data_IF_090628370827
#
_entry.id   IF_090628370827
#
_cell.length_a   1.000
_cell.length_b   1.000
_cell.length_c   1.000
_cell.angle_alpha   90.00
_cell.angle_beta   90.00
_cell.angle_gamma   90.00
#
_symmetry.space_group_name_H-M   'P 1'
#
loop_
_entity.id
_entity.type
_entity.pdbx_description
1 polymer ?
#
# COMPACT_ATOMS: atom_id res chain seq x y z
N UNK A 1 -14.03 -11.03 -13.87
CA UNK A 1 -15.34 -10.60 -13.65
C UNK A 1 -14.94 -9.65 -12.08
N UNK A 2 -13.89 -8.57 -12.33
CA UNK A 2 -13.76 -7.78 -11.22
C UNK A 2 -14.43 -6.90 -10.42
N UNK A 3 -15.20 -7.27 -9.02
CA UNK A 3 -16.63 -6.50 -8.91
C UNK A 3 -15.90 -5.31 -8.32
N UNK A 4 -16.65 -4.01 -8.46
CA UNK A 4 -16.37 -2.71 -8.42
C UNK A 4 -17.05 -2.90 -6.83
N UNK A 5 -16.03 -2.40 -6.14
CA UNK A 5 -16.19 -2.33 -4.78
C UNK A 5 -17.41 -0.69 -4.69
N UNK A 6 -18.13 -0.96 -3.83
CA UNK A 6 -19.47 0.48 -3.73
C UNK A 6 -18.68 0.73 -2.69
N UNK A 7 -18.46 2.14 -2.90
CA UNK A 7 -18.45 3.42 -2.11
C UNK A 7 -18.71 3.13 -0.70
N UNK A 8 -20.14 2.46 -0.36
CA UNK A 8 -20.64 2.34 0.88
C UNK A 8 -19.81 1.12 1.07
N UNK A 9 -19.26 0.15 0.74
CA UNK A 9 -18.21 -1.06 1.40
C UNK A 9 -16.61 -0.49 1.68
N UNK A 10 -16.28 0.72 0.71
CA UNK A 10 -15.26 1.09 0.78
C UNK A 10 -14.88 2.24 2.33
N UNK A 11 -16.26 3.00 2.77
CA UNK A 11 -16.25 3.45 4.06
C UNK A 11 -16.77 2.47 5.08
N UNK A 12 -16.93 1.48 4.94
CA UNK A 12 -17.14 0.07 6.40
C UNK A 12 -15.98 -0.41 6.59
N UNK A 13 -15.04 -0.62 5.33
CA UNK A 13 -13.82 -1.20 5.54
C UNK A 13 -12.52 -0.21 6.10
N UNK A 14 -12.67 1.15 5.88
CA UNK A 14 -12.53 2.57 6.33
C UNK A 14 -12.40 2.34 8.14
N UNK A 15 -13.76 2.21 8.34
CA UNK A 15 -14.00 2.50 9.69
C UNK A 15 -13.85 1.40 10.62
N UNK A 16 -13.99 0.16 9.89
CA UNK A 16 -13.56 -1.19 10.70
C UNK A 16 -11.51 -1.28 10.64
N UNK A 17 -10.43 -0.75 10.04
CA UNK A 17 -9.42 -0.86 10.05
C UNK A 17 -9.29 0.71 10.94
N UNK A 18 -9.69 1.37 11.29
CA UNK A 18 -9.48 2.58 12.37
C UNK A 18 -10.10 1.66 13.63
N UNK A 19 -10.94 0.97 13.87
CA UNK A 19 -11.36 -0.08 15.02
C UNK A 19 -10.08 -0.57 15.28
N UNK A 20 -9.41 -1.46 14.33
CA UNK A 20 -8.69 -2.50 14.57
C UNK A 20 -7.14 -1.47 14.89
N UNK A 21 -6.74 -0.50 14.14
CA UNK A 21 -5.58 0.12 14.29
C UNK A 21 -5.38 0.30 15.87
N UNK A 22 -6.71 1.31 16.33
CA UNK A 22 -7.30 1.72 17.31
C UNK A 22 -6.96 0.91 18.63
N UNK A 23 -7.17 -0.69 18.26
CA UNK A 23 -7.25 -1.60 19.44
C UNK A 23 -6.13 -2.13 19.61
N UNK A 24 -5.40 -1.67 18.65
CA UNK A 24 -3.53 -2.41 18.51
C UNK A 24 -2.69 -1.25 19.08
N UNK A 25 -2.82 -0.23 19.02
CA UNK A 25 -2.19 1.13 19.94
C UNK A 25 -2.80 0.57 21.40
N UNK A 26 -3.66 0.85 21.67
CA UNK A 26 -4.25 0.40 23.40
C UNK A 26 -3.60 -0.61 24.08
N UNK A 27 -2.97 -1.68 22.69
CA UNK A 27 -2.34 -3.14 23.94
C UNK A 27 -0.69 -2.92 23.85
N UNK A 28 -0.30 -1.81 22.86
CA UNK A 28 1.39 -1.75 22.94
C UNK A 28 1.88 -0.56 24.13
N UNK A 29 1.21 -0.37 24.42
CA UNK A 29 0.60 0.94 25.49
C UNK A 29 0.74 0.64 26.85
N UNK A 30 0.64 -0.99 27.19
CA UNK A 30 0.85 -1.35 28.51
C UNK A 30 2.07 -2.28 28.78
N UNK A 31 3.59 -2.01 27.50
CA UNK A 31 4.73 -2.81 27.70
C UNK A 31 5.52 -1.73 28.71
N UNK A 32 5.38 -0.83 28.33
CA UNK A 32 6.14 0.33 28.77
C UNK A 32 6.17 0.34 30.69
N UNK A 33 7.77 0.24 31.11
CA UNK A 33 8.35 0.66 32.21
C UNK A 33 8.16 -0.40 33.79
N UNK A 34 8.62 -2.05 33.14
CA UNK A 34 9.38 -2.06 35.03
C UNK A 34 10.43 -1.56 34.58
N UNK A 35 10.24 -0.21 35.72
CA UNK A 35 11.73 -0.12 35.78
C UNK A 35 11.86 -0.60 37.54
N UNK A 36 13.57 -1.29 37.37
CA UNK A 36 13.62 -1.99 38.14
C UNK A 36 15.03 -1.45 39.10
N UNK A 37 14.28 -0.23 40.12
CA UNK A 37 15.19 0.11 41.22
C UNK A 37 15.91 -0.83 41.93
N UNK A 38 17.71 -0.69 41.56
CA UNK A 38 18.23 -1.09 42.42
C UNK A 38 18.84 -1.75 43.51
N UNK A 39 18.48 -3.32 43.13
CA UNK A 39 18.79 -4.01 44.49
C UNK A 39 20.12 -5.18 43.83
N UNK A 40 21.50 -5.03 43.99
CA UNK A 40 22.66 -5.99 44.11
C UNK A 40 22.43 -7.16 45.04
N UNK A 41 21.39 -7.66 44.37
CA UNK A 41 21.61 -9.37 45.07
C UNK A 41 20.88 -10.60 43.90
N UNK A 42 22.14 -11.25 42.81
CA UNK A 42 21.76 -12.11 42.78
C UNK A 42 21.30 -13.15 42.69
N UNK A 43 20.05 -13.68 43.29
CA UNK A 43 19.19 -14.64 43.48
C UNK A 43 19.23 -15.48 42.51
N UNK A 44 19.46 -16.56 41.73
CA UNK A 44 19.15 -17.29 40.95
C UNK A 44 17.56 -17.64 40.68
N UNK A 45 16.89 -16.76 39.99
CA UNK A 45 15.76 -17.10 39.71
C UNK A 45 15.26 -18.55 39.03
N UNK A 46 14.16 -19.05 39.99
CA UNK A 46 13.26 -20.21 39.79
C UNK A 46 13.44 -20.46 38.18
N UNK A 47 13.74 -21.75 37.81
CA UNK A 47 13.78 -22.34 35.97
C UNK A 47 12.30 -22.63 35.56
N UNK A 48 11.12 -22.29 36.40
CA UNK A 48 9.88 -21.93 36.76
C UNK A 48 8.86 -20.55 36.15
N UNK A 49 9.92 -19.44 36.17
CA UNK A 49 9.35 -18.64 35.36
C UNK A 49 9.09 -18.10 33.84
N UNK A 50 9.43 -19.53 32.79
CA UNK A 50 9.98 -19.39 31.62
C UNK A 50 8.64 -20.20 31.23
N UNK A 51 7.66 -19.88 32.00
CA UNK A 51 6.11 -20.75 31.44
C UNK A 51 5.43 -19.23 31.00
N UNK A 52 5.68 -18.78 29.59
CA UNK A 52 5.18 -17.46 28.76
C UNK A 52 4.01 -18.20 28.83
N UNK A 53 2.56 -17.36 29.04
CA UNK A 53 1.12 -17.92 28.63
C UNK A 53 1.07 -18.36 27.13
N UNK A 54 0.63 -18.98 27.09
CA UNK A 54 0.62 -19.55 25.25
C UNK A 54 -0.39 -18.82 25.01
N UNK A 55 -1.41 -18.16 25.44
CA UNK A 55 -2.63 -17.40 25.33
C UNK A 55 -2.35 -16.19 24.38
N UNK A 56 -1.33 -15.08 24.91
CA UNK A 56 -0.97 -14.05 24.41
C UNK A 56 -0.33 -13.96 22.72
N UNK A 57 -0.02 -15.27 22.46
CA UNK A 57 0.64 -15.06 21.23
C UNK A 57 -0.61 -15.77 20.03
N UNK A 58 -1.42 -16.41 20.31
CA UNK A 58 -2.94 -16.59 19.61
C UNK A 58 -3.14 -15.28 19.34
N UNK A 59 -3.44 -14.19 20.05
CA UNK A 59 -4.45 -13.39 19.76
C UNK A 59 -3.74 -12.45 18.53
N UNK A 60 -2.28 -12.23 18.69
CA UNK A 60 -1.63 -11.39 17.80
C UNK A 60 -1.58 -11.94 15.87
N UNK A 61 -1.38 -13.57 15.91
CA UNK A 61 -1.46 -14.08 14.90
C UNK A 61 -2.42 -13.69 14.21
N UNK A 62 -3.62 -13.91 15.10
CA UNK A 62 -5.23 -14.02 14.54
C UNK A 62 -5.55 -12.18 13.96
N UNK A 63 -4.83 -11.48 14.45
CA UNK A 63 -5.25 -9.89 14.21
C UNK A 63 -4.35 -10.07 13.19
N UNK A 64 -2.75 -10.42 12.52
CA UNK A 64 -1.99 -10.39 11.51
C UNK A 64 -3.33 -11.26 10.08
N UNK A 65 -3.56 -12.46 10.32
CA UNK A 65 -4.53 -13.05 9.42
C UNK A 65 -5.67 -11.79 9.26
N UNK A 66 -6.28 -11.34 10.12
CA UNK A 66 -7.39 -10.35 9.72
C UNK A 66 -6.89 -9.14 8.77
N UNK A 67 -5.63 -8.79 9.17
CA UNK A 67 -5.17 -7.47 8.36
C UNK A 67 -4.61 -8.17 6.56
N UNK A 68 -4.30 -9.45 6.54
CA UNK A 68 -4.15 -10.07 5.44
C UNK A 68 -4.92 -9.77 4.59
N UNK A 69 -6.21 -10.20 5.12
CA UNK A 69 -7.38 -10.62 4.80
C UNK A 69 -8.25 -9.30 4.00
N UNK A 70 -8.05 -8.04 4.79
CA UNK A 70 -8.44 -6.54 4.54
C UNK A 70 -7.61 -6.49 3.29
N UNK A 71 -6.33 -6.91 3.35
CA UNK A 71 -5.35 -6.52 2.18
C UNK A 71 -5.75 -6.70 0.80
N UNK A 72 -6.49 -8.26 1.13
CA UNK A 72 -6.96 -8.92 -0.50
C UNK A 72 -7.91 -8.40 -0.55
N UNK A 73 -8.99 -7.52 -0.26
CA UNK A 73 -9.82 -6.61 -0.51
C UNK A 73 -9.25 -5.61 -0.97
N UNK A 74 -8.29 -5.03 -0.71
CA UNK A 74 -8.19 -4.00 -1.12
C UNK A 74 -7.04 -4.07 -2.79
N UNK A 75 -6.51 -4.93 -2.80
CA UNK A 75 -5.61 -5.56 -3.50
C UNK A 75 -5.90 -7.54 -4.15
N UNK A 76 -6.61 -7.40 -5.07
CA UNK A 76 -6.91 -8.57 -5.68
C UNK A 76 -5.16 -9.50 -5.31
N UNK A 77 -4.95 -10.56 -5.04
CA UNK A 77 -4.09 -11.59 -5.14
C UNK A 77 -3.93 -12.20 -6.02
N UNK A 78 -2.33 -12.44 -7.05
CA UNK A 78 -2.50 -12.37 -8.13
C UNK A 78 -2.12 -14.49 -7.75
N UNK A 79 -1.12 -14.86 -6.95
CA UNK A 79 -1.18 -16.05 -6.27
C UNK A 79 -1.47 -15.76 -4.63
N UNK A 80 -2.37 -16.20 -3.89
CA UNK A 80 -2.89 -16.19 -2.78
C UNK A 80 -2.04 -16.22 -1.77
N UNK A 81 -1.92 -17.58 -1.97
CA UNK A 81 -0.88 -18.00 -0.75
C UNK A 81 0.68 -17.99 -0.85
N UNK A 82 1.07 -17.90 -1.91
CA UNK A 82 1.93 -17.32 -1.95
C UNK A 82 2.26 -15.81 -1.05
N UNK A 83 1.27 -14.88 -1.36
CA UNK A 83 1.60 -13.17 -1.34
C UNK A 83 0.68 -13.59 0.70
N UNK A 84 -0.05 -14.13 0.93
CA UNK A 84 -0.72 -14.40 2.19
C UNK A 84 1.20 -14.74 3.18
N UNK A 85 1.95 -16.16 2.84
CA UNK A 85 2.79 -16.37 3.14
C UNK A 85 4.45 -15.32 3.24
N UNK A 86 4.14 -14.65 2.38
CA UNK A 86 5.09 -13.71 2.16
C UNK A 86 5.37 -12.64 2.83
N UNK A 87 3.72 -12.21 3.33
CA UNK A 87 3.25 -11.10 4.31
C UNK A 87 3.15 -11.42 5.48
N UNK A 88 3.00 -12.56 5.97
CA UNK A 88 3.42 -13.12 7.12
C UNK A 88 4.64 -13.75 7.78
N UNK A 89 5.90 -13.66 6.66
CA UNK A 89 7.05 -13.44 7.26
C UNK A 89 7.49 -12.66 7.17
N UNK A 90 6.69 -11.35 5.90
CA UNK A 90 7.36 -9.57 6.33
C UNK A 90 6.41 -8.85 7.16
N UNK A 91 5.87 -8.84 8.35
CA UNK A 91 5.08 -8.15 8.62
C UNK A 91 4.70 -7.01 9.00
N UNK A 92 5.98 -6.07 8.77
CA UNK A 92 6.10 -4.60 8.45
C UNK A 92 5.20 -4.14 6.94
N UNK A 93 5.50 -5.01 6.29
CA UNK A 93 5.36 -4.71 4.75
C UNK A 93 3.62 -4.51 4.45
N UNK A 94 2.60 -5.16 5.71
CA UNK A 94 1.34 -4.63 5.76
C UNK A 94 0.84 -3.29 5.72
N UNK A 95 1.41 -3.09 6.86
CA UNK A 95 1.10 -1.05 6.87
C UNK A 95 2.04 -0.95 6.23
N UNK A 96 2.77 -0.48 5.52
CA UNK A 96 3.06 0.03 4.52
C UNK A 96 2.07 -0.03 3.44
N UNK A 97 1.73 -1.15 2.91
CA UNK A 97 0.52 -1.80 1.87
C UNK A 97 -0.62 -0.63 2.03
N UNK A 98 -0.73 -0.78 3.32
CA UNK A 98 -2.18 0.25 3.69
C UNK A 98 -1.49 1.49 3.59
N UNK A 99 -0.81 2.26 3.34
CA UNK A 99 -0.32 3.57 3.13
C UNK A 99 -0.35 3.53 1.66
N UNK A 100 0.50 2.72 1.17
CA UNK A 100 0.60 2.95 -0.23
C UNK A 100 -0.64 2.51 -1.01
N UNK A 101 -1.79 2.22 -0.71
CA UNK A 101 -3.09 2.41 -1.06
C UNK A 101 -3.78 3.58 -1.05
N UNK A 102 -3.75 4.22 0.07
CA UNK A 102 -4.02 5.62 0.01
C UNK A 102 -3.51 6.76 -0.81
N UNK A 103 -2.19 6.51 -0.61
CA UNK A 103 -1.26 7.37 -1.96
C UNK A 103 -1.40 7.10 -3.24
N UNK A 104 -1.66 5.99 -3.42
CA UNK A 104 -1.95 5.58 -4.75
C UNK A 104 -3.04 6.29 -5.57
N UNK A 105 -4.25 6.06 -4.46
CA UNK A 105 -5.57 6.93 -5.02
C UNK A 105 -5.23 8.38 -4.59
N UNK A 106 -4.69 8.51 -3.86
CA UNK A 106 -4.07 10.22 -3.58
C UNK A 106 -3.72 10.95 -5.43
N UNK A 107 -3.19 10.14 -5.40
CA UNK A 107 -1.75 10.60 -6.80
C UNK A 107 -2.67 10.29 -8.18
N UNK A 108 -2.88 9.17 -8.44
CA UNK A 108 -3.69 8.96 -9.84
C UNK A 108 -5.23 9.11 -9.94
N UNK A 109 -5.62 9.52 -8.94
CA UNK A 109 -7.09 10.22 -8.70
C UNK A 109 -7.31 11.55 -8.94
N UNK A 110 -6.38 11.99 -8.40
CA UNK A 110 -6.47 13.58 -8.25
C UNK A 110 -6.18 14.49 -10.22
N UNK A 111 -5.62 13.83 -11.07
CA UNK A 111 -5.55 13.85 -12.52
C UNK A 111 -6.98 13.93 -13.08
N UNK A 112 -7.77 12.59 -12.47
CA UNK A 112 -9.12 12.61 -13.03
C UNK A 112 -10.04 14.16 -12.84
N UNK A 113 -9.83 15.02 -11.90
CA UNK A 113 -10.54 16.27 -11.56
C UNK A 113 -9.91 17.32 -12.31
N UNK A 114 -9.08 17.28 -13.34
CA UNK A 114 -8.36 18.23 -14.02
C UNK A 114 -8.34 18.28 -14.91
N UNK A 115 -9.67 17.49 -15.23
CA UNK A 115 -10.37 17.82 -16.71
C UNK A 115 -10.59 19.33 -17.46
N UNK A 116 -10.40 20.43 -16.75
CA UNK A 116 -9.87 21.48 -17.64
C UNK A 116 -9.71 21.54 -18.77
N UNK A 117 -9.14 22.21 -19.74
CA UNK A 117 -8.64 22.80 -20.80
C UNK A 117 -7.35 22.68 -20.53
N UNK A 118 -6.56 22.14 -20.73
CA UNK A 118 -4.70 21.99 -20.44
C UNK A 118 -5.10 23.36 -21.40
N UNK A 119 -4.91 24.61 -21.20
CA UNK A 119 -4.35 25.72 -22.16
C UNK A 119 -3.07 25.82 -22.08
N UNK A 120 -2.27 25.48 -23.03
CA UNK A 120 -1.01 25.67 -23.09
C UNK A 120 -0.40 26.75 -22.70
N UNK A 121 0.12 27.00 -21.40
CA UNK A 121 0.87 28.06 -21.01
C UNK A 121 2.24 28.77 -22.33
N UNK A 122 1.09 29.68 -22.96
CA UNK A 122 2.21 30.25 -24.65
C UNK A 122 1.30 30.82 -25.45
N UNK A 123 0.15 30.01 -25.76
CA UNK A 123 -0.89 30.50 -26.62
C UNK A 123 -2.17 31.41 -26.78
N UNK A 124 -1.29 32.82 -26.34
CA UNK A 124 -2.09 34.12 -26.26
C UNK A 124 -1.40 35.36 -27.30
N UNK A 125 -0.86 34.62 -28.80
CA UNK A 125 -0.04 34.96 -29.98
C UNK A 125 -0.96 35.04 -31.17
N UNK A 126 -1.29 35.73 -31.35
CA UNK A 126 -2.14 36.42 -32.51
C UNK A 126 -1.89 36.10 -33.57
N UNK A 127 -3.05 35.21 -34.26
CA UNK A 127 -3.18 35.80 -35.58
C UNK A 127 -3.03 34.24 -36.96
N UNK A 128 -4.30 33.19 -37.17
CA UNK A 128 -3.88 32.07 -38.08
C UNK A 128 -5.06 31.56 -37.75
N UNK A 129 -6.35 31.77 -37.80
CA UNK A 129 -7.39 30.51 -37.84
C UNK A 129 -7.71 29.58 -38.60
N UNK A 130 -7.01 28.82 -39.24
CA UNK A 130 -7.56 27.82 -40.20
C UNK A 130 -6.57 26.56 -39.87
N UNK A 131 -7.59 25.21 -39.49
CA UNK A 131 -7.15 24.32 -40.18
C UNK A 131 -6.57 22.79 -39.41
N UNK A 132 -6.03 23.51 -38.14
CA UNK A 132 -5.85 21.81 -36.92
C UNK A 132 -7.48 21.72 -36.72
N UNK A 133 -8.04 20.99 -37.01
CA UNK A 133 -9.22 19.86 -36.57
C UNK A 133 -7.99 19.33 -35.23
N UNK A 134 -8.57 20.04 -34.61
CA UNK A 134 -9.02 19.64 -32.23
C UNK A 134 -9.06 17.97 -32.60
N UNK A 135 -7.95 17.41 -32.78
CA UNK A 135 -7.63 16.30 -31.64
C UNK A 135 -8.05 15.75 -31.02
N UNK A 136 -9.23 15.74 -30.32
CA UNK A 136 -9.52 15.48 -29.01
C UNK A 136 -8.90 14.75 -28.78
N UNK A 137 -8.07 15.11 -27.52
CA UNK A 137 -7.22 14.69 -26.89
C UNK A 137 -7.61 13.62 -25.94
N UNK A 138 -7.50 12.25 -26.48
CA UNK A 138 -7.91 10.74 -25.93
C UNK A 138 -7.67 10.75 -24.62
N UNK A 139 -6.17 11.92 -24.05
CA UNK A 139 -6.07 11.63 -22.43
C UNK A 139 -7.30 11.74 -21.35
N UNK A 140 -8.56 12.78 -21.53
CA UNK A 140 -9.46 12.42 -20.69
C UNK A 140 -10.39 11.45 -20.19
N UNK A 141 -10.31 10.24 -20.39
CA UNK A 141 -10.79 9.14 -19.83
C UNK A 141 -9.62 8.21 -19.04
N UNK A 142 -8.60 8.42 -18.86
CA UNK A 142 -7.33 7.92 -17.67
C UNK A 142 -7.88 7.52 -16.50
N UNK A 143 -8.56 5.86 -16.36
CA UNK A 143 -8.78 5.90 -15.16
C UNK A 143 -8.31 4.98 -14.53
N UNK A 144 -7.47 4.10 -13.30
CA UNK A 144 -6.50 3.34 -12.42
C UNK A 144 -7.83 2.16 -12.56
N UNK A 145 -7.79 1.07 -13.36
CA UNK A 145 -9.03 0.38 -13.67
C UNK A 145 -8.58 -0.92 -12.34
N UNK A 146 -7.33 -1.21 -11.74
CA UNK A 146 -7.43 -2.21 -10.64
C UNK A 146 -6.17 -1.76 -10.22
N UNK A 147 -5.88 -2.27 -8.78
CA UNK A 147 -4.38 -2.33 -8.31
C UNK A 147 -4.47 -4.06 -7.59
N UNK A 148 -3.44 -4.49 -7.85
CA UNK A 148 -3.37 -5.75 -7.72
C UNK A 148 -2.08 -6.37 -7.03
N UNK A 149 -1.56 -7.01 -5.92
CA UNK A 149 -0.47 -7.48 -5.82
C UNK A 149 0.17 -9.41 -6.09
N UNK A 150 1.42 -9.07 -6.62
CA UNK A 150 2.00 -10.02 -7.81
C UNK A 150 3.69 -10.24 -6.40
N UNK A 151 3.78 -11.46 -6.47
CA UNK A 151 4.93 -12.19 -5.84
C UNK A 151 5.93 -12.68 -7.05
N UNK A 152 6.85 -11.79 -7.00
CA UNK A 152 8.27 -12.18 -8.25
C UNK A 152 9.06 -13.41 -7.31
N UNK A 153 9.24 -14.21 -7.91
CA UNK A 153 10.41 -15.22 -7.31
C UNK A 153 11.84 -15.18 -8.58
N UNK A 154 12.97 -14.81 -8.26
CA UNK A 154 14.03 -14.80 -8.53
C UNK A 154 14.92 -16.83 -8.57
N UNK A 155 15.18 -18.00 -9.14
CA UNK A 155 15.47 -18.96 -8.70
C UNK A 155 16.86 -18.83 -8.73
N UNK A 156 17.58 -17.89 -8.95
CA UNK A 156 18.77 -17.94 -9.34
C UNK A 156 19.62 -16.93 -8.31
N UNK A 157 18.74 -16.10 -7.59
CA UNK A 157 19.33 -15.25 -6.78
C UNK A 157 18.53 -15.26 -5.05
N UNK A 158 17.66 -16.38 -4.87
CA UNK A 158 17.14 -16.50 -3.94
C UNK A 158 16.35 -15.44 -3.21
N UNK A 159 15.92 -14.57 -4.12
CA UNK A 159 15.02 -13.45 -3.80
C UNK A 159 13.60 -13.41 -4.18
N UNK A 160 13.04 -12.51 -3.36
CA UNK A 160 11.85 -12.55 -3.34
C UNK A 160 10.84 -11.09 -3.19
N UNK A 161 10.27 -10.42 -4.22
CA UNK A 161 10.02 -9.42 -4.32
C UNK A 161 8.68 -8.98 -4.59
N UNK A 162 7.94 -8.58 -3.96
CA UNK A 162 6.55 -7.82 -3.96
C UNK A 162 5.66 -6.79 -4.84
N UNK A 163 5.46 -7.24 -5.69
CA UNK A 163 5.40 -5.82 -6.88
C UNK A 163 3.41 -5.43 -6.41
N UNK A 164 3.46 -3.95 -6.18
CA UNK A 164 2.06 -3.77 -6.36
C UNK A 164 1.78 -3.45 -7.90
N UNK A 165 1.12 -4.14 -8.66
CA UNK A 165 1.00 -3.88 -9.94
C UNK A 165 -0.92 -2.92 -9.66
N UNK A 166 -0.28 -1.71 -10.83
CA UNK A 166 -1.20 -0.53 -10.84
C UNK A 166 -1.68 -0.81 -12.67
N UNK A 167 -2.92 -1.54 -12.76
CA UNK A 167 -3.45 -1.74 -14.13
C UNK A 167 -4.19 -0.23 -14.10
N UNK A 168 -4.19 0.64 -15.75
CA UNK A 168 -4.39 1.88 -16.13
C UNK A 168 -4.23 1.55 -17.59
N UNK A 169 -5.63 2.37 -17.92
CA UNK A 169 -5.69 2.93 -19.44
C UNK A 169 -5.16 4.35 -19.28
N UNK A 170 -4.47 4.98 -18.92
CA UNK A 170 -3.95 5.87 -19.14
C UNK A 170 -2.62 5.97 -19.98
N UNK A 171 -2.29 7.17 -20.91
CA UNK A 171 -1.30 6.93 -21.95
C UNK A 171 0.45 6.51 -21.02
N UNK A 172 0.93 5.48 -21.95
CA UNK A 172 2.30 5.48 -20.83
C UNK A 172 3.02 6.43 -20.39
N UNK A 173 3.02 7.55 -20.97
CA UNK A 173 3.71 8.66 -20.61
C UNK A 173 3.20 9.59 -19.65
N UNK A 174 1.68 9.63 -19.89
CA UNK A 174 1.26 10.27 -18.12
C UNK A 174 1.35 9.15 -16.85
N UNK A 175 0.88 7.70 -17.36
CA UNK A 175 1.13 6.60 -15.92
C UNK A 175 2.50 6.99 -15.33
N UNK A 176 3.80 6.88 -16.28
CA UNK A 176 5.40 7.01 -15.82
C UNK A 176 5.13 8.48 -14.95
N UNK A 177 4.66 9.62 -15.83
CA UNK A 177 4.69 11.06 -15.07
C UNK A 177 4.06 10.83 -13.12
N UNK A 178 3.13 10.26 -13.36
CA UNK A 178 1.81 9.90 -12.27
C UNK A 178 3.27 8.39 -11.56
N UNK A 179 3.86 8.15 -11.83
CA UNK A 179 4.69 7.12 -11.15
C UNK A 179 5.68 7.49 -10.25
N UNK A 180 6.44 8.35 -11.20
CA UNK A 180 7.46 9.47 -10.58
C UNK A 180 7.04 10.30 -9.41
N UNK A 181 5.76 11.25 -9.76
CA UNK A 181 5.40 11.57 -8.73
C UNK A 181 5.13 10.78 -7.61
N UNK A 182 4.67 9.50 -7.49
CA UNK A 182 4.59 9.18 -6.12
C UNK A 182 5.48 8.58 -5.36
N UNK A 183 6.89 8.14 -6.91
CA UNK A 183 7.91 8.06 -6.16
C UNK A 183 8.53 9.21 -4.96
N UNK A 184 8.54 10.16 -5.52
CA UNK A 184 8.96 11.72 -4.93
C UNK A 184 8.22 11.89 -3.61
N UNK A 185 6.75 11.94 -4.29
CA UNK A 185 6.02 12.48 -2.74
C UNK A 185 6.03 11.29 -1.24
N UNK A 186 6.19 10.50 -1.90
CA UNK A 186 6.18 8.95 -0.81
C UNK A 186 7.24 7.98 -0.84
N UNK A 187 7.44 7.45 -1.97
CA UNK A 187 7.82 5.77 -2.30
C UNK A 187 9.21 6.01 -1.21
N UNK A 188 10.35 7.55 -1.69
CA UNK A 188 11.51 7.48 -1.39
C UNK A 188 11.44 7.71 0.34
N UNK A 189 11.06 8.17 0.43
CA UNK A 189 10.73 8.01 2.34
C UNK A 189 10.50 7.09 2.83
N UNK A 190 9.93 5.79 2.31
CA UNK A 190 9.65 4.59 3.25
C UNK A 190 10.17 3.47 2.36
N UNK A 191 11.12 3.68 1.47
CA UNK A 191 12.41 2.61 0.82
C UNK A 191 12.92 2.03 1.47
N UNK A 192 13.79 2.35 2.94
CA UNK A 192 15.12 2.26 3.43
C UNK A 192 14.06 1.39 4.69
N UNK A 193 12.39 1.40 4.37
CA UNK A 193 11.62 0.59 5.14
C UNK A 193 11.35 -0.59 4.82
N UNK A 194 11.35 -0.42 3.31
CA UNK A 194 10.68 -1.88 2.61
C UNK A 194 11.56 -2.82 2.49
N UNK A 195 13.17 -2.76 2.89
CA UNK A 195 14.14 -3.81 2.85
C UNK A 195 14.39 -4.04 1.01
N UNK A 196 13.76 -3.11 0.25
CA UNK A 196 13.65 -3.21 -1.08
C UNK A 196 12.96 -4.58 -1.17
N UNK A 197 12.05 -4.82 -0.49
CA UNK A 197 10.93 -6.37 -0.76
C UNK A 197 9.72 -5.48 -1.95
N UNK A 198 9.64 -4.73 -1.17
CA UNK A 198 8.28 -4.02 -2.08
C UNK A 198 8.67 -2.79 -3.55
N UNK A 199 8.00 -3.12 -4.59
CA UNK A 199 8.03 -2.61 -5.55
C UNK A 199 7.33 -1.51 -6.07
N UNK A 200 6.36 -0.82 -6.82
CA UNK A 200 5.28 -0.60 -7.33
C UNK A 200 5.59 -0.18 -9.21
N UNK A 201 4.78 -1.16 -9.58
CA UNK A 201 4.69 -0.78 -11.33
C UNK A 201 3.56 -0.66 -11.49
N UNK A 202 3.35 0.13 -12.70
CA UNK A 202 2.11 0.61 -13.90
C UNK A 202 2.01 -0.65 -14.96
N UNK A 203 1.35 -1.10 -15.47
CA UNK A 203 1.05 -1.76 -16.34
C UNK A 203 -0.32 -1.30 -17.60
N UNK A 204 0.00 -1.01 -18.76
CA UNK A 204 -1.41 -0.42 -19.53
C UNK A 204 -1.96 -1.69 -19.53
N UNK A 205 -3.51 -1.89 -19.68
CA UNK A 205 -4.38 -2.58 -20.10
C UNK A 205 -4.33 -3.17 -22.00
#
# INVERSE_FOLDING_TARGET
MTQLISSEQSYWLSTEYHKLAFSISQFESRTETCRIPGTSSFAPLPIEELRRRPEEETTALNIISKEIELLEVFYPFANPNEVRNFLWANKYLIEVLFEAHKQIKRVFQKQQRWGGPVVAPGWWGGGGKEGLAALSPDWENGQVVNIHLELHRDPDEDFEELFVVIETNLSPELSLDLLDRFDEEWFLDIADKTEGKLNVTVRPL
#
